data_IF_141797150701
#
_entry.id   IF_141797150701
#
_cell.length_a   1.000
_cell.length_b   1.000
_cell.length_c   1.000
_cell.angle_alpha   90.00
_cell.angle_beta   90.00
_cell.angle_gamma   90.00
#
_symmetry.space_group_name_H-M   'P 1'
#
loop_
_entity.id
_entity.type
_entity.pdbx_description
1 polymer ?
#
# COMPACT_ATOMS: atom_id res chain seq x y z
N UNK A 1 -62.44 -36.06 36.24
CA UNK A 1 -62.46 -34.75 35.33
C UNK A 1 -62.60 -33.58 36.07
N UNK A 2 -61.74 -32.22 36.13
CA UNK A 2 -61.45 -30.97 37.00
C UNK A 2 -60.28 -30.80 37.08
N UNK A 3 -59.32 -29.76 36.24
CA UNK A 3 -58.37 -29.98 36.21
C UNK A 3 -57.24 -29.23 37.05
N UNK A 4 -56.65 -29.45 37.24
CA UNK A 4 -55.18 -28.93 38.41
C UNK A 4 -54.65 -27.88 37.78
N UNK A 5 -55.17 -27.19 37.54
CA UNK A 5 -54.86 -25.91 37.61
C UNK A 5 -53.54 -25.48 38.61
N UNK A 6 -52.24 -25.73 37.96
CA UNK A 6 -50.85 -25.12 38.59
C UNK A 6 -51.08 -24.13 38.71
N UNK A 7 -51.36 -23.09 40.03
CA UNK A 7 -50.77 -22.09 40.03
C UNK A 7 -49.59 -21.95 40.38
N UNK A 8 -49.03 -20.79 39.45
CA UNK A 8 -47.33 -20.75 39.40
C UNK A 8 -47.11 -19.64 40.69
N UNK A 9 -46.60 -19.90 41.67
CA UNK A 9 -46.70 -18.99 42.95
C UNK A 9 -45.72 -18.36 42.65
N UNK A 10 -46.17 -17.10 42.23
CA UNK A 10 -45.12 -15.60 41.79
C UNK A 10 -44.30 -16.08 43.59
N UNK A 11 -43.28 -15.87 43.84
CA UNK A 11 -42.63 -15.70 45.08
C UNK A 11 -41.64 -14.21 45.14
N UNK A 12 -41.72 -13.31 46.11
CA UNK A 12 -41.53 -11.72 45.81
C UNK A 12 -40.44 -12.22 45.59
N UNK A 13 -39.09 -12.88 45.93
CA UNK A 13 -37.92 -12.95 45.56
C UNK A 13 -37.90 -13.00 43.75
N UNK A 14 -38.27 -13.63 43.64
CA UNK A 14 -38.53 -13.98 41.99
C UNK A 14 -38.91 -12.79 40.93
N UNK A 15 -39.68 -11.95 41.89
CA UNK A 15 -40.45 -10.47 41.39
C UNK A 15 -39.18 -9.31 41.37
N UNK A 16 -38.64 -9.43 42.56
CA UNK A 16 -37.57 -8.92 42.37
C UNK A 16 -36.43 -8.94 41.70
N UNK A 17 -35.90 -9.91 41.61
CA UNK A 17 -35.44 -10.24 40.60
C UNK A 17 -35.66 -9.66 39.61
N UNK A 18 -36.75 -10.42 38.54
CA UNK A 18 -37.41 -9.59 37.30
C UNK A 18 -37.53 -8.16 37.01
N UNK A 19 -37.75 -7.37 38.40
CA UNK A 19 -37.85 -5.81 38.01
C UNK A 19 -35.87 -5.33 38.32
N UNK A 20 -34.95 -6.27 38.98
CA UNK A 20 -33.77 -5.57 39.00
C UNK A 20 -33.21 -5.94 36.83
N UNK A 21 -33.45 -7.03 36.54
CA UNK A 21 -33.41 -7.42 35.35
C UNK A 21 -34.18 -6.52 34.17
N UNK A 22 -35.51 -5.91 34.82
CA UNK A 22 -36.14 -4.69 33.41
C UNK A 22 -35.15 -3.63 33.75
N UNK A 23 -34.91 -3.53 35.37
CA UNK A 23 -34.23 -2.27 35.21
C UNK A 23 -32.48 -2.08 34.42
N UNK A 24 -31.45 -3.15 34.85
CA UNK A 24 -30.36 -3.47 34.63
C UNK A 24 -30.46 -3.43 33.24
N UNK A 25 -31.66 -3.94 31.95
CA UNK A 25 -32.21 -3.67 30.89
C UNK A 25 -32.19 -2.41 30.35
N UNK A 26 -33.21 -1.77 31.19
CA UNK A 26 -33.23 -0.27 30.71
C UNK A 26 -31.76 0.51 31.14
N UNK A 27 -31.46 -0.03 32.01
CA UNK A 27 -29.84 1.16 32.18
C UNK A 27 -28.81 0.57 30.89
N UNK A 28 -28.90 -0.49 30.57
CA UNK A 28 -28.10 -0.86 29.92
C UNK A 28 -28.14 -0.06 28.56
N UNK A 29 -29.91 -0.37 28.09
CA UNK A 29 -30.05 0.43 27.16
C UNK A 29 -30.17 1.72 26.32
N UNK A 30 -30.08 2.33 27.81
CA UNK A 30 -29.28 3.69 27.94
C UNK A 30 -28.02 3.95 27.82
N UNK A 31 -27.40 3.19 28.02
CA UNK A 31 -25.68 3.21 27.87
C UNK A 31 -25.45 3.23 26.51
N UNK A 32 -26.11 2.09 25.87
CA UNK A 32 -25.57 1.53 24.60
C UNK A 32 -25.96 3.13 23.50
N UNK A 33 -27.62 4.17 24.15
CA UNK A 33 -27.58 4.95 23.08
C UNK A 33 -26.71 6.03 23.42
N UNK A 34 -25.92 6.10 24.24
CA UNK A 34 -25.32 7.02 25.03
C UNK A 34 -23.75 7.02 24.07
N UNK A 35 -23.36 6.42 24.06
CA UNK A 35 -22.50 5.34 23.46
C UNK A 35 -22.57 5.47 22.05
N UNK A 36 -23.71 5.23 21.45
CA UNK A 36 -23.69 5.40 20.08
C UNK A 36 -23.42 6.86 19.81
N UNK A 37 -24.14 7.66 20.93
CA UNK A 37 -24.41 9.18 20.41
C UNK A 37 -22.77 9.68 20.70
N UNK A 38 -22.11 9.37 21.64
CA UNK A 38 -20.77 10.02 21.31
C UNK A 38 -19.90 9.33 20.12
N UNK A 39 -19.94 8.28 20.02
CA UNK A 39 -19.67 7.68 18.74
C UNK A 39 -19.39 8.16 17.49
N UNK A 40 -20.76 8.59 17.13
CA UNK A 40 -21.24 9.51 15.87
C UNK A 40 -21.09 11.12 16.02
N UNK A 41 -21.00 11.80 17.45
CA UNK A 41 -20.18 12.88 17.75
C UNK A 41 -18.49 12.95 17.51
N UNK A 42 -17.67 11.94 18.20
CA UNK A 42 -16.74 11.81 18.10
C UNK A 42 -16.19 11.53 16.01
N UNK A 43 -17.54 10.49 15.52
CA UNK A 43 -16.27 10.36 14.39
C UNK A 43 -17.74 10.84 13.08
N UNK A 44 -17.46 12.01 13.13
CA UNK A 44 -18.68 12.18 11.95
C UNK A 44 -18.27 11.98 10.74
N UNK A 45 -19.02 11.79 9.40
CA UNK A 45 -19.15 11.25 8.43
C UNK A 45 -18.51 10.07 7.98
N UNK A 46 -18.92 8.98 9.02
CA UNK A 46 -18.99 7.73 8.33
C UNK A 46 -17.21 7.11 8.84
N UNK A 47 -16.40 8.05 9.63
CA UNK A 47 -15.00 7.74 9.90
C UNK A 47 -14.99 6.60 10.78
N UNK A 48 -15.55 5.47 10.37
CA UNK A 48 -15.51 4.24 11.67
C UNK A 48 -13.74 3.67 11.71
N UNK A 49 -13.05 3.71 13.16
CA UNK A 49 -12.00 3.59 13.35
C UNK A 49 -11.47 1.95 12.81
N UNK A 50 -12.49 0.69 12.89
CA UNK A 50 -12.43 -0.35 12.65
C UNK A 50 -11.99 -0.35 10.59
N UNK A 51 -13.13 0.16 10.29
CA UNK A 51 -12.70 0.84 8.98
C UNK A 51 -11.52 1.36 8.03
N UNK A 52 -11.65 1.85 9.16
CA UNK A 52 -10.09 3.03 8.90
C UNK A 52 -8.89 1.87 8.85
N UNK A 53 -9.06 1.42 9.93
CA UNK A 53 -7.52 0.70 10.12
C UNK A 53 -7.53 -0.85 9.05
N UNK A 54 -9.26 -1.25 8.37
CA UNK A 54 -8.97 -2.43 7.76
C UNK A 54 -8.41 -1.70 6.40
N UNK A 55 -8.59 -0.61 5.91
CA UNK A 55 -8.32 0.00 4.93
C UNK A 55 -7.11 0.71 4.80
N UNK A 56 -6.51 0.94 5.68
CA UNK A 56 -5.02 1.20 5.62
C UNK A 56 -4.30 -0.37 5.74
N UNK A 57 -4.21 -1.12 6.59
CA UNK A 57 -3.78 -2.74 6.07
C UNK A 57 -3.90 -3.03 4.57
N UNK A 58 -5.21 -3.26 4.07
CA UNK A 58 -5.05 -3.12 2.68
C UNK A 58 -4.21 -2.10 1.59
N UNK A 59 -4.65 -0.73 2.12
CA UNK A 59 -3.39 -0.15 1.30
C UNK A 59 -1.76 -0.32 1.26
N UNK A 60 -1.83 -1.03 3.11
CA UNK A 60 0.10 -1.50 3.14
C UNK A 60 0.49 -2.89 1.97
N UNK A 61 -0.60 -3.25 2.26
CA UNK A 61 -0.65 -4.58 1.22
C UNK A 61 -0.55 -4.43 0.25
N UNK A 62 -1.25 -3.84 -0.35
CA UNK A 62 -0.93 -3.27 -1.93
C UNK A 62 0.29 -2.76 -2.63
N UNK A 63 0.47 -1.73 -1.33
CA UNK A 63 1.57 -0.76 -1.71
C UNK A 63 2.92 -2.02 -1.35
N UNK A 64 3.23 -2.72 -0.72
CA UNK A 64 4.16 -3.72 -1.20
C UNK A 64 4.18 -4.74 -2.05
N UNK A 65 2.78 -4.97 -2.58
CA UNK A 65 2.95 -5.96 -3.55
C UNK A 65 3.06 -4.89 -4.94
N UNK A 66 2.77 -3.40 -5.04
CA UNK A 66 3.53 -2.49 -6.24
C UNK A 66 5.11 -2.15 -6.05
N UNK A 67 5.44 -2.53 -4.69
CA UNK A 67 6.59 -1.85 -4.37
C UNK A 67 7.74 -3.17 -5.54
N UNK A 68 7.14 -4.20 -5.33
CA UNK A 68 7.52 -5.39 -5.24
C UNK A 68 7.32 -5.51 -7.05
N UNK A 69 6.64 -5.38 -7.55
CA UNK A 69 5.74 -5.22 -9.13
C UNK A 69 7.06 -4.31 -9.74
N UNK A 70 7.07 -3.20 -9.37
CA UNK A 70 8.22 -2.02 -10.15
C UNK A 70 9.42 -2.47 -9.62
N UNK A 71 10.02 -3.02 -8.56
CA UNK A 71 11.33 -3.48 -8.75
C UNK A 71 11.52 -4.87 -9.77
N UNK A 72 10.50 -5.58 -10.33
CA UNK A 72 10.37 -6.68 -11.19
C UNK A 72 11.01 -5.83 -12.24
N UNK A 73 10.16 -4.79 -12.70
CA UNK A 73 9.48 -4.12 -13.74
C UNK A 73 11.14 -3.49 -14.16
N UNK A 74 11.99 -2.71 -13.14
CA UNK A 74 13.13 -2.17 -13.13
C UNK A 74 14.20 -3.15 -13.88
N UNK A 75 13.81 -4.20 -12.93
CA UNK A 75 14.84 -5.53 -13.34
C UNK A 75 14.93 -5.90 -15.07
N UNK A 76 13.76 -6.04 -15.29
CA UNK A 76 13.50 -6.05 -16.91
C UNK A 76 14.16 -5.42 -17.89
N UNK A 77 13.75 -4.03 -17.02
CA UNK A 77 14.15 -2.97 -18.07
C UNK A 77 15.97 -2.59 -18.01
N UNK A 78 16.26 -2.96 -17.21
CA UNK A 78 17.69 -3.08 -16.96
C UNK A 78 18.07 -3.99 -17.80
N UNK A 79 17.75 -5.42 -17.58
CA UNK A 79 17.95 -6.83 -18.43
C UNK A 79 17.85 -6.28 -19.70
N UNK A 80 17.03 -5.63 -20.56
CA UNK A 80 17.03 -4.82 -22.14
C UNK A 80 17.49 -4.01 -22.53
N UNK A 81 17.91 -2.93 -21.58
CA UNK A 81 19.08 -2.20 -21.62
C UNK A 81 20.52 -2.86 -21.58
N UNK A 82 20.84 -3.47 -20.74
CA UNK A 82 22.29 -4.63 -21.03
C UNK A 82 22.21 -5.72 -22.22
N UNK A 83 21.04 -5.78 -23.07
CA UNK A 83 20.95 -6.52 -24.30
C UNK A 83 20.91 -5.32 -25.44
N UNK A 84 20.08 -4.22 -25.12
CA UNK A 84 20.59 -2.99 -26.39
C UNK A 84 21.75 -2.34 -26.46
N UNK A 85 22.94 -2.47 -25.06
CA UNK A 85 24.21 -2.50 -25.34
C UNK A 85 24.96 -3.45 -25.80
N UNK A 86 24.61 -4.76 -25.85
CA UNK A 86 25.15 -5.56 -26.13
C UNK A 86 25.26 -5.65 -27.84
N UNK A 87 24.18 -5.44 -28.10
CA UNK A 87 23.66 -4.74 -29.88
C UNK A 87 24.57 -3.87 -30.27
N UNK A 88 24.34 -3.04 -29.20
CA UNK A 88 25.62 -1.74 -30.21
C UNK A 88 27.07 -2.27 -30.22
N UNK A 89 27.53 -3.13 -29.22
CA UNK A 89 28.65 -3.48 -29.41
C UNK A 89 28.92 -4.03 -30.52
N UNK A 90 27.97 -5.48 -30.55
CA UNK A 90 27.94 -6.24 -32.06
C UNK A 90 27.85 -5.22 -33.39
N UNK A 91 27.34 -4.01 -33.45
CA UNK A 91 27.12 -3.32 -34.87
C UNK A 91 28.60 -2.79 -35.16
N UNK A 92 28.87 -1.86 -33.71
CA UNK A 92 31.05 -1.34 -34.23
C UNK A 92 31.32 -2.55 -33.74
N UNK A 93 31.18 -3.92 -34.12
CA UNK A 93 32.26 -4.85 -34.43
C UNK A 93 32.12 -4.69 -36.02
N UNK A 94 30.87 -5.36 -36.22
CA UNK A 94 30.52 -5.63 -37.38
C UNK A 94 31.24 -4.35 -39.04
N UNK A 95 31.01 -3.26 -38.16
CA UNK A 95 31.34 -2.18 -39.37
C UNK A 95 33.10 -2.04 -39.20
N UNK A 96 33.41 -2.12 -38.01
CA UNK A 96 35.01 -2.59 -38.43
C UNK A 96 35.52 -3.35 -38.99
N UNK A 97 34.83 -5.02 -39.48
CA UNK A 97 34.96 -6.11 -40.43
C UNK A 97 34.43 -5.34 -42.00
N UNK A 98 33.58 -4.60 -42.21
CA UNK A 98 33.35 -4.02 -42.98
C UNK A 98 34.96 -3.05 -43.62
N UNK A 99 34.76 -2.19 -42.71
CA UNK A 99 36.30 -1.59 -43.00
C UNK A 99 37.18 -2.29 -43.25
N UNK A 100 37.47 -3.61 -42.54
CA UNK A 100 38.70 -4.55 -43.38
C UNK A 100 38.10 -5.01 -44.32
N UNK A 101 36.73 -5.39 -44.98
CA UNK A 101 37.18 -5.45 -46.12
C UNK A 101 36.56 -4.77 -47.35
N UNK A 102 37.26 -3.43 -47.05
CA UNK A 102 36.83 -2.33 -48.12
C UNK A 102 35.75 -2.67 -48.68
N UNK A 103 34.59 -2.79 -47.70
CA UNK A 103 32.92 -2.87 -47.76
C UNK A 103 32.33 -1.61 -47.51
N UNK A 104 30.77 -0.74 -48.15
CA UNK A 104 30.46 0.35 -47.82
C UNK A 104 30.28 0.04 -46.57
N UNK A 105 30.37 1.13 -45.91
CA UNK A 105 29.81 1.50 -44.11
C UNK A 105 28.25 1.43 -44.20
N UNK A 106 27.56 1.39 -43.20
CA UNK A 106 26.55 1.42 -42.88
C UNK A 106 26.18 2.97 -43.27
N UNK A 107 24.55 2.98 -43.57
CA UNK A 107 23.80 4.57 -44.09
C UNK A 107 23.69 5.34 -43.34
N UNK A 108 24.29 6.64 -43.89
CA UNK A 108 24.14 7.33 -42.32
C UNK A 108 22.69 7.87 -41.83
N UNK A 109 21.72 7.34 -42.49
CA UNK A 109 20.58 6.94 -41.55
C UNK A 109 20.04 6.55 -40.18
N UNK A 110 21.20 5.03 -40.92
CA UNK A 110 21.54 4.36 -39.86
C UNK A 110 21.86 5.06 -38.43
N UNK A 111 23.39 5.56 -38.40
CA UNK A 111 23.84 6.76 -37.57
C UNK A 111 23.05 7.77 -36.67
N UNK A 112 22.28 8.19 -37.72
CA UNK A 112 21.29 9.25 -36.46
C UNK A 112 20.36 8.24 -36.00
N UNK A 113 19.93 7.17 -36.34
CA UNK A 113 19.03 6.11 -35.23
C UNK A 113 19.90 5.50 -33.91
N UNK A 114 21.20 5.28 -34.41
CA UNK A 114 22.44 4.91 -32.90
C UNK A 114 22.50 5.73 -32.46
N UNK A 115 22.55 6.73 -32.89
CA UNK A 115 23.21 7.82 -31.82
C UNK A 115 21.86 8.08 -30.81
N UNK A 116 20.65 8.63 -31.29
CA UNK A 116 19.57 8.76 -30.97
C UNK A 116 19.36 7.50 -29.62
N UNK A 117 19.45 5.62 -30.17
CA UNK A 117 19.28 4.99 -29.41
C UNK A 117 20.43 4.92 -27.86
N UNK A 118 22.13 5.48 -28.42
CA UNK A 118 22.73 5.32 -27.61
C UNK A 118 22.72 6.41 -26.35
N UNK A 119 22.16 7.64 -26.87
CA UNK A 119 21.64 8.59 -26.10
C UNK A 119 20.67 8.02 -24.79
N UNK A 120 19.38 7.24 -25.31
CA UNK A 120 18.23 6.81 -24.82
C UNK A 120 19.06 5.85 -23.81
N UNK A 121 20.39 4.93 -23.65
CA UNK A 121 20.79 4.27 -23.43
C UNK A 121 21.32 4.73 -21.93
N UNK A 122 22.14 5.98 -22.37
CA UNK A 122 22.94 6.96 -21.41
C UNK A 122 22.05 7.49 -20.53
N UNK A 123 20.94 8.42 -20.63
CA UNK A 123 20.36 8.71 -20.44
C UNK A 123 19.44 8.25 -19.05
N UNK A 124 18.99 6.91 -19.19
CA UNK A 124 18.80 5.92 -18.28
C UNK A 124 19.86 5.53 -17.37
N UNK A 125 21.00 5.35 -17.65
CA UNK A 125 22.04 4.84 -16.84
C UNK A 125 22.16 6.42 -15.63
N UNK A 126 22.00 7.30 -16.12
CA UNK A 126 22.13 9.09 -15.38
C UNK A 126 20.76 8.88 -14.41
N UNK A 127 19.75 8.57 -14.97
CA UNK A 127 18.39 8.26 -14.23
C UNK A 127 18.65 7.17 -13.29
N UNK A 128 19.23 6.12 -12.94
CA UNK A 128 19.77 5.39 -12.07
C UNK A 128 20.51 5.76 -11.35
N UNK A 129 21.94 6.22 -11.39
CA UNK A 129 22.94 6.59 -10.90
C UNK A 129 22.40 8.08 -9.57
N UNK A 130 21.55 9.13 -10.00
CA UNK A 130 20.99 9.90 -9.26
C UNK A 130 19.59 9.61 -8.73
N UNK A 131 18.66 8.41 -8.44
CA UNK A 131 18.18 7.72 -7.91
C UNK A 131 19.03 6.82 -6.85
N UNK A 132 20.25 6.13 -7.08
CA UNK A 132 20.12 5.67 -6.22
C UNK A 132 21.15 6.35 -5.36
N UNK A 133 21.59 7.40 -5.71
CA UNK A 133 22.09 8.15 -4.20
C UNK A 133 21.40 8.61 -2.85
N UNK A 134 19.26 9.25 -3.32
CA UNK A 134 18.76 9.57 -3.15
C UNK A 134 17.96 8.79 -1.74
N UNK A 135 17.68 7.62 -1.66
CA UNK A 135 17.11 6.57 -1.32
C UNK A 135 17.99 6.36 0.46
N UNK A 136 19.70 6.47 0.13
CA UNK A 136 20.07 6.42 1.50
C UNK A 136 19.53 7.68 2.77
N UNK A 137 18.81 8.64 2.58
CA UNK A 137 18.00 9.31 3.24
C UNK A 137 16.71 9.40 3.73
N UNK A 138 15.66 8.51 2.83
CA UNK A 138 14.38 8.67 3.43
C UNK A 138 14.24 7.12 4.26
N UNK A 139 14.92 6.46 4.78
CA UNK A 139 14.16 5.71 5.69
C UNK A 139 14.33 6.24 6.98
N UNK A 140 14.42 7.63 7.29
CA UNK A 140 13.99 8.37 9.03
C UNK A 140 12.48 7.80 8.89
N UNK A 141 11.82 6.20 9.31
CA UNK A 141 10.82 6.03 10.20
C UNK A 141 9.71 6.93 10.20
N UNK A 142 8.63 7.14 9.48
CA UNK A 142 7.49 7.52 9.80
C UNK A 142 6.93 7.44 10.89
N UNK A 143 7.37 6.10 11.48
CA UNK A 143 6.29 5.79 12.36
C UNK A 143 7.04 6.78 13.77
N UNK A 144 8.24 6.59 13.41
CA UNK A 144 9.20 7.59 14.91
C UNK A 144 8.33 9.29 14.61
N UNK A 145 8.34 9.79 13.46
CA UNK A 145 7.53 11.09 13.08
C UNK A 145 6.31 11.20 13.74
N UNK A 146 5.29 10.18 13.33
CA UNK A 146 4.06 10.16 14.18
C UNK A 146 3.54 9.60 14.97
N UNK A 147 4.83 9.02 16.41
CA UNK A 147 5.21 8.84 17.22
C UNK A 147 5.35 9.73 18.35
N UNK A 148 5.96 10.61 17.73
CA UNK A 148 7.02 12.20 18.42
C UNK A 148 5.93 13.37 18.32
N UNK A 149 5.15 13.24 17.59
CA UNK A 149 3.52 14.76 17.13
C UNK A 149 3.03 14.15 17.94
N UNK A 150 2.51 12.87 18.65
CA UNK A 150 1.60 12.95 19.27
C UNK A 150 2.31 12.93 21.22
N UNK A 151 3.41 13.27 21.46
CA UNK A 151 3.99 13.33 22.77
C UNK A 151 4.06 14.95 23.05
N UNK A 152 3.89 15.61 22.02
CA UNK A 152 4.47 16.95 22.08
C UNK A 152 3.22 17.60 22.29
N UNK A 153 2.00 16.44 22.27
CA UNK A 153 0.71 17.42 22.54
C UNK A 153 0.07 17.47 23.75
N UNK A 154 0.62 16.82 25.24
CA UNK A 154 0.12 16.99 26.45
C UNK A 154 0.81 17.46 27.54
#
# INVERSE_FOLDING_TARGET
MGERRHQFQHHPATDDVMKLMLKANHDLSLVERHLRQEFQATYPDHANPCQLVARIKKIQEEMASLKETCRQLLKEKQDLIDKAGSLIGQRSSLQRLLAYCDLPLMNDSDDMIYTNFNQVIEEWADQMRTKTGDEKGKDEDINQMLFSAIVQNN
#
